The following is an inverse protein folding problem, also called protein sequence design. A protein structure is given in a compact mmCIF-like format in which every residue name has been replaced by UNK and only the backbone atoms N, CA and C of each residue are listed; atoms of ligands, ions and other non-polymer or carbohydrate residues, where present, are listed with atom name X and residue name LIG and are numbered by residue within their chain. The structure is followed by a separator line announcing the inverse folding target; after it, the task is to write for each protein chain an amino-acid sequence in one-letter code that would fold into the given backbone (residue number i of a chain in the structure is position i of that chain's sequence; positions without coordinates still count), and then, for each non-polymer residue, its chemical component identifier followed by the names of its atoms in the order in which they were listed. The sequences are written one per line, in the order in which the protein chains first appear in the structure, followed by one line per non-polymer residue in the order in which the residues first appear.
data_IF_580330286838
#
_entry.id   IF_580330286838
#
_cell.length_a   1.000
_cell.length_b   1.000
_cell.length_c   1.000
_cell.angle_alpha   90.00
_cell.angle_beta   90.00
_cell.angle_gamma   90.00
#
_symmetry.space_group_name_H-M   'P 1'
#
loop_
_entity.id
_entity.type
_entity.pdbx_description
1 polymer ?
#
# COMPACT_ATOMS: atom_id res chain seq x y z
N UNK A 1 -16.54 -5.06 11.00
CA UNK A 1 -15.49 -6.13 10.71
C UNK A 1 -15.64 -6.53 9.24
N UNK A 2 -14.91 -5.75 8.46
CA UNK A 2 -15.43 -5.90 6.75
C UNK A 2 -14.84 -7.52 6.31
N UNK A 3 -15.85 -8.16 6.17
CA UNK A 3 -16.37 -9.24 5.30
C UNK A 3 -15.68 -9.90 4.35
N UNK A 4 -15.38 -9.16 3.38
CA UNK A 4 -14.82 -9.46 2.12
C UNK A 4 -13.47 -9.17 2.34
N UNK A 5 -13.12 -8.69 3.01
CA UNK A 5 -11.31 -8.65 3.86
C UNK A 5 -10.58 -9.52 4.81
N UNK A 6 -11.80 -10.20 5.05
CA UNK A 6 -11.01 -10.98 6.58
C UNK A 6 -10.10 -11.86 6.04
N UNK A 7 -10.25 -12.52 4.81
CA UNK A 7 -9.05 -13.44 4.43
C UNK A 7 -7.68 -12.87 4.14
N UNK A 8 -7.38 -11.66 4.29
CA UNK A 8 -6.15 -10.72 4.15
C UNK A 8 -5.95 -10.41 5.81
N UNK A 9 -6.85 -10.76 6.82
CA UNK A 9 -6.65 -10.47 8.09
C UNK A 9 -6.03 -11.10 9.29
N UNK A 10 -5.13 -11.47 9.62
CA UNK A 10 -4.51 -12.56 10.91
C UNK A 10 -4.99 -11.84 12.06
N UNK A 11 -5.27 -12.87 13.16
CA UNK A 11 -6.60 -12.51 14.51
C UNK A 11 -6.11 -11.14 15.00
N UNK A 12 -6.87 -9.76 14.97
CA UNK A 12 -6.68 -8.83 15.48
C UNK A 12 -6.92 -8.42 17.81
N UNK A 13 -5.64 -7.67 17.55
CA UNK A 13 -6.19 -7.07 18.87
C UNK A 13 -5.90 -5.66 18.67
N UNK A 14 -7.01 -4.54 18.95
CA UNK A 14 -6.33 -3.30 18.51
C UNK A 14 -5.26 -2.56 19.26
N UNK A 15 -4.71 -2.22 18.57
CA UNK A 15 -3.52 -0.71 18.76
C UNK A 15 -3.64 0.13 17.85
N UNK A 16 -4.20 1.58 18.49
CA UNK A 16 -4.02 2.57 17.47
C UNK A 16 -2.83 2.60 17.08
N UNK A 17 -2.37 2.60 15.57
CA UNK A 17 -1.04 3.17 15.52
C UNK A 17 -0.95 4.52 14.69
N UNK A 18 -0.55 5.32 14.91
CA UNK A 18 -0.63 6.93 14.29
C UNK A 18 0.33 6.81 12.99
N UNK A 19 0.13 6.99 11.56
CA UNK A 19 1.20 7.41 10.69
C UNK A 19 1.07 8.72 10.58
N UNK A 20 2.00 9.67 10.34
CA UNK A 20 2.27 10.68 10.36
C UNK A 20 2.27 10.88 8.54
N UNK A 21 1.34 11.93 8.49
CA UNK A 21 1.22 12.43 6.60
C UNK A 21 1.82 14.23 6.51
N UNK A 22 2.76 14.30 6.17
CA UNK A 22 3.58 15.84 5.58
C UNK A 22 3.27 16.35 4.84
N UNK A 23 2.28 17.41 5.08
CA UNK A 23 1.48 18.11 3.41
C UNK A 23 2.40 19.37 2.69
N UNK A 24 2.75 19.22 1.70
CA UNK A 24 3.57 20.69 0.74
C UNK A 24 1.97 21.04 0.21
N UNK A 25 2.16 22.36 0.49
CA UNK A 25 1.48 23.38 -0.31
C UNK A 25 1.88 23.86 -1.20
N UNK A 26 1.29 24.23 -3.02
CA UNK A 26 1.70 24.36 -4.19
C UNK A 26 0.45 24.61 -4.62
N UNK A 27 -0.14 25.55 -4.77
CA UNK A 27 -1.43 25.76 -5.86
C UNK A 27 -1.46 26.00 -6.92
N UNK A 28 -2.00 25.06 -7.71
CA UNK A 28 -2.20 24.47 -8.86
C UNK A 28 -3.51 24.62 -8.88
N UNK A 29 -4.28 24.21 -9.87
CA UNK A 29 -6.05 24.13 -9.14
C UNK A 29 -5.77 22.09 -8.65
N UNK A 30 -5.85 22.30 -7.72
CA UNK A 30 -5.64 20.77 -7.14
C UNK A 30 -6.34 19.84 -6.94
N UNK A 31 -6.42 18.88 -7.42
CA UNK A 31 -7.18 17.23 -7.37
C UNK A 31 -6.81 17.56 -5.78
N UNK A 32 -8.15 16.75 -5.15
CA UNK A 32 -8.29 16.34 -3.49
C UNK A 32 -7.28 15.69 -3.07
N UNK A 33 -6.79 15.73 -1.59
CA UNK A 33 -5.42 15.58 -1.75
C UNK A 33 -6.49 14.16 -0.39
N UNK A 34 -6.28 12.90 -1.18
CA UNK A 34 -7.18 11.40 0.11
C UNK A 34 -5.66 11.02 1.09
N UNK A 35 -6.41 11.20 2.22
CA UNK A 35 -5.57 10.65 3.41
C UNK A 35 -6.76 9.13 3.78
N UNK A 36 -5.92 8.05 3.48
CA UNK A 36 -7.20 6.72 4.13
C UNK A 36 -6.37 5.99 4.99
N UNK A 37 -7.37 5.42 5.94
CA UNK A 37 -7.26 4.50 7.27
C UNK A 37 -7.44 2.80 6.95
N UNK A 38 -6.31 2.10 7.75
CA UNK A 38 -6.78 0.97 7.54
C UNK A 38 -8.10 0.51 8.17
N UNK A 39 -8.92 -0.47 7.04
CA UNK A 39 -10.04 -1.00 6.92
C UNK A 39 -11.02 -0.01 6.56
N UNK A 40 -10.99 0.65 5.65
CA UNK A 40 -11.69 1.45 4.75
C UNK A 40 -11.14 1.05 3.22
N UNK A 41 -11.94 1.53 1.69
CA UNK A 41 -11.61 0.92 1.05
C UNK A 41 -12.59 2.27 0.24
N UNK A 42 -11.69 2.38 -1.24
CA UNK A 42 -12.30 3.37 -2.25
C UNK A 42 -11.95 2.68 -3.51
N UNK A 43 -12.63 3.19 -4.70
CA UNK A 43 -12.13 2.91 -5.63
C UNK A 43 -11.48 3.74 -6.84
N UNK A 44 -10.76 3.89 -7.68
CA UNK A 44 -11.11 4.57 -9.01
C UNK A 44 -10.08 4.16 -9.93
N UNK A 45 -10.27 5.56 -10.71
CA UNK A 45 -9.57 5.26 -12.21
C UNK A 45 -8.09 5.21 -12.20
N UNK A 46 -7.22 4.56 -12.54
CA UNK A 46 -5.79 4.68 -11.83
C UNK A 46 -5.29 5.94 -13.36
N UNK A 47 -4.71 6.99 -13.20
CA UNK A 47 -3.96 8.01 -13.88
C UNK A 47 -2.92 8.17 -14.09
N UNK A 48 -1.92 8.36 -13.00
CA UNK A 48 -0.67 8.57 -12.77
C UNK A 48 -0.17 8.33 -11.28
N UNK A 49 1.14 8.05 -11.75
CA UNK A 49 1.85 8.14 -10.59
C UNK A 49 3.15 8.89 -10.87
N UNK A 50 3.49 9.92 -9.68
CA UNK A 50 4.63 10.34 -9.20
C UNK A 50 5.76 10.35 -8.21
N UNK A 51 6.72 10.87 -7.86
CA UNK A 51 7.56 11.21 -6.78
C UNK A 51 7.96 12.07 -7.03
N UNK A 52 7.63 12.17 -5.33
CA UNK A 52 7.97 13.88 -4.49
C UNK A 52 9.40 14.07 -4.41
N UNK A 53 9.87 14.45 -4.40
CA UNK A 53 11.62 15.12 -4.10
C UNK A 53 11.32 16.29 -3.04
N UNK A 54 11.58 15.85 -1.62
CA UNK A 54 11.70 17.42 -1.01
C UNK A 54 12.20 17.55 0.27
N UNK A 55 12.73 18.64 1.04
CA UNK A 55 13.51 18.53 1.92
C UNK A 55 13.02 17.43 3.24
N UNK A 56 12.80 17.27 3.22
CA UNK A 56 11.66 16.28 4.02
C UNK A 56 11.85 15.07 4.06
N UNK A 57 11.63 14.34 2.79
CA UNK A 57 12.24 13.29 1.96
C UNK A 57 11.37 12.90 0.68
N UNK A 58 11.73 11.98 0.24
CA UNK A 58 10.82 11.22 -0.80
C UNK A 58 9.11 10.64 -0.14
N UNK A 59 8.94 10.87 -1.74
CA UNK A 59 7.02 10.49 -1.32
C UNK A 59 6.50 10.09 -2.69
N UNK A 60 5.68 9.00 -2.52
CA UNK A 60 5.02 8.72 -3.57
C UNK A 60 3.38 9.26 -3.97
N UNK A 61 3.04 9.91 -4.74
CA UNK A 61 2.13 10.40 -5.32
C UNK A 61 1.16 9.46 -6.48
N UNK A 62 -0.13 9.10 -5.90
CA UNK A 62 -0.91 8.27 -6.46
C UNK A 62 -1.57 9.22 -6.91
N UNK A 63 -2.23 9.25 -8.34
CA UNK A 63 -3.38 9.96 -8.93
C UNK A 63 -4.91 9.16 -9.64
N UNK A 64 -5.87 9.20 -8.96
CA UNK A 64 -7.04 8.62 -9.48
C UNK A 64 -7.96 9.56 -9.80
N UNK A 65 -8.90 9.14 -11.06
CA UNK A 65 -9.83 10.05 -11.42
C UNK A 65 -11.66 8.98 -11.12
N UNK A 66 -12.41 9.56 -11.22
CA UNK A 66 -13.55 9.03 -11.08
C UNK A 66 -13.54 8.31 -9.48
N UNK A 67 -13.32 8.90 -8.60
CA UNK A 67 -13.24 8.61 -6.95
C UNK A 67 -14.48 7.90 -6.68
N UNK A 68 -14.59 6.67 -6.34
CA UNK A 68 -15.60 5.87 -5.23
C UNK A 68 -15.65 5.36 -3.76
N UNK A 69 -16.17 5.73 -2.75
CA UNK A 69 -16.49 5.43 -1.92
C UNK A 69 -17.54 3.73 -1.95
N UNK A 70 -15.94 2.98 -1.38
CA UNK A 70 -16.22 1.74 -1.36
C UNK A 70 -17.13 1.21 0.53
N UNK A 71 -16.12 1.59 1.38
CA UNK A 71 -16.70 1.13 2.77
C UNK A 71 -15.80 2.38 3.43
N UNK A 72 -16.31 2.78 4.54
CA UNK A 72 -15.78 3.65 5.33
C UNK A 72 -16.61 4.97 5.34
N UNK A 73 -15.92 6.35 5.79
CA UNK A 73 -16.79 7.30 6.13
C UNK A 73 -15.87 8.34 5.80
N UNK A 74 -16.09 8.83 4.38
CA UNK A 74 -15.24 10.23 4.05
C UNK A 74 -15.87 11.54 4.41
N UNK A 75 -14.79 12.62 4.34
CA UNK A 75 -15.03 13.72 5.14
C UNK A 75 -13.63 14.37 4.97
N UNK A 76 -14.43 15.66 4.41
CA UNK A 76 -13.24 16.84 3.75
C UNK A 76 -12.93 17.91 5.43
N UNK A 77 -11.68 17.85 5.22
CA UNK A 77 -11.11 18.49 6.36
C UNK A 77 -11.26 19.73 6.41
N UNK A 78 -11.79 20.35 7.31
CA UNK A 78 -12.04 22.06 7.30
C UNK A 78 -10.99 23.15 8.09
N UNK A 79 -10.51 24.36 7.56
CA UNK A 79 -9.76 25.11 7.47
C UNK A 79 -9.66 25.69 8.65
N UNK A 80 -9.11 26.33 9.74
CA UNK A 80 -9.41 27.76 10.69
C UNK A 80 -10.69 28.28 10.88
N UNK A 81 -10.64 28.70 9.63
CA UNK A 81 -12.33 29.89 8.81
C UNK A 81 -13.32 28.58 8.59
N UNK A 82 -13.04 27.63 9.18
CA UNK A 82 -14.57 26.59 8.39
C UNK A 82 -14.39 26.26 7.49
N UNK A 83 -13.66 26.44 6.53
CA UNK A 83 -13.70 26.33 5.14
C UNK A 83 -13.30 25.10 4.53
N UNK A 84 -13.52 24.16 3.46
CA UNK A 84 -12.88 22.97 3.04
C UNK A 84 -11.41 23.54 2.70
N UNK A 85 -10.66 22.85 3.07
CA UNK A 85 -8.76 23.39 2.67
C UNK A 85 -8.27 21.83 1.44
N UNK A 86 -8.99 21.45 0.86
CA UNK A 86 -9.19 20.21 -0.16
C UNK A 86 -8.09 19.01 0.27
N UNK A 87 -8.31 18.57 1.69
CA UNK A 87 -8.00 17.29 1.99
C UNK A 87 -9.19 16.47 2.30
N UNK A 88 -9.43 15.60 1.70
CA UNK A 88 -10.59 14.28 1.79
C UNK A 88 -9.66 13.33 2.44
N UNK A 89 -10.44 12.85 3.87
CA UNK A 89 -10.06 11.97 4.71
C UNK A 89 -11.11 10.58 4.58
N UNK A 90 -10.60 9.53 4.37
CA UNK A 90 -11.53 8.25 4.50
C UNK A 90 -11.18 7.46 6.26
N UNK A 91 -12.09 7.09 6.45
CA UNK A 91 -11.76 6.48 8.15
C UNK A 91 -12.38 5.30 8.16
N UNK A 92 -12.10 4.24 9.12
CA UNK A 92 -13.04 3.41 9.04
C UNK A 92 -13.65 3.70 10.09
N UNK A 93 -15.02 2.93 9.73
CA UNK A 93 -16.32 2.77 10.70
C UNK A 93 -15.46 2.49 12.66
N UNK A 94 -14.80 1.84 12.64
CA UNK A 94 -14.11 1.23 13.70
C UNK A 94 -13.24 2.82 14.55
N UNK A 95 -13.44 3.76 13.54
CA UNK A 95 -12.65 4.98 14.62
C UNK A 95 -14.02 6.17 14.36
N UNK A 96 -14.95 5.86 14.15
CA UNK A 96 -16.39 6.68 14.47
C UNK A 96 -16.67 6.45 15.75
N UNK A 97 -17.27 7.45 16.16
CA UNK A 97 -17.90 7.38 17.40
C UNK A 97 -19.53 6.96 17.18
N UNK A 98 -19.58 5.73 16.52
CA UNK A 98 -20.54 5.12 16.66
C UNK A 98 -21.03 3.29 17.36
N UNK A 99 -21.96 2.95 16.94
CA UNK A 99 -21.90 1.29 17.85
C UNK A 99 -21.33 0.65 16.82
N UNK A 100 -20.70 -0.35 16.83
CA UNK A 100 -20.33 -1.36 15.27
C UNK A 100 -21.07 -2.34 15.81
N UNK A 101 -22.00 -2.67 15.26
CA UNK A 101 -23.02 -3.69 15.30
C UNK A 101 -23.82 -3.80 13.74
N UNK A 102 -24.63 -5.31 13.86
CA UNK A 102 -25.24 -5.62 12.27
C UNK A 102 -26.23 -4.74 12.11
N UNK A 103 -26.47 -3.49 12.86
CA UNK A 103 -27.69 -2.66 12.51
C UNK A 103 -26.42 -1.03 12.18
N UNK A 104 -25.13 -1.13 11.96
CA UNK A 104 -24.53 -0.16 11.29
C UNK A 104 -24.69 0.10 10.07
N UNK A 105 -25.33 1.40 9.90
CA UNK A 105 -26.05 2.39 8.99
C UNK A 105 -24.69 3.64 8.03
N UNK A 106 -24.83 4.02 7.02
CA UNK A 106 -24.23 5.15 6.70
C UNK A 106 -25.30 6.70 7.11
N UNK A 107 -26.45 6.30 7.61
CA UNK A 107 -26.88 7.02 8.40
C UNK A 107 -26.05 7.71 10.06
N UNK A 108 -25.73 6.43 10.44
CA UNK A 108 -24.72 6.94 12.06
C UNK A 108 -23.53 7.32 11.47
N UNK A 109 -23.10 7.82 10.87
CA UNK A 109 -21.54 8.72 9.93
C UNK A 109 -22.36 10.02 10.82
N UNK A 110 -21.09 10.61 11.84
CA UNK A 110 -21.64 11.80 12.55
C UNK A 110 -20.91 13.28 11.36
N UNK A 111 -21.71 13.67 11.53
CA UNK A 111 -21.96 14.93 10.24
C UNK A 111 -20.30 15.80 10.45
N UNK A 112 -19.94 15.73 11.28
CA UNK A 112 -18.46 16.59 11.94
C UNK A 112 -17.61 15.56 12.97
N UNK A 113 -16.27 15.53 12.47
CA UNK A 113 -15.64 14.92 13.68
C UNK A 113 -14.05 15.58 13.43
N UNK A 114 -14.03 15.53 14.83
CA UNK A 114 -12.35 15.81 15.05
C UNK A 114 -11.30 14.98 15.92
N UNK A 115 -10.16 14.91 15.12
CA UNK A 115 -8.93 13.90 15.53
C UNK A 115 -8.11 15.21 15.75
N UNK A 116 -7.43 14.49 17.03
CA UNK A 116 -6.29 14.94 17.27
C UNK A 116 -4.74 14.09 16.90
N UNK A 117 -3.96 15.16 16.43
CA UNK A 117 -2.73 14.72 16.25
C UNK A 117 -1.25 14.84 16.41
N UNK A 118 -0.82 15.02 17.50
CA UNK A 118 0.96 15.63 17.69
C UNK A 118 0.24 16.90 18.41
N UNK A 119 -0.75 16.80 19.04
CA UNK A 119 -0.74 18.52 19.58
C UNK A 119 -1.81 19.22 18.89
N UNK A 120 -2.38 18.91 17.89
CA UNK A 120 -3.32 19.61 16.64
C UNK A 120 -4.18 19.19 16.67
N UNK A 121 -5.66 19.89 16.45
CA UNK A 121 -6.89 19.08 16.58
C UNK A 121 -7.05 19.95 14.67
N UNK A 122 -7.51 19.04 14.03
CA UNK A 122 -8.33 18.84 12.78
C UNK A 122 -9.64 18.63 13.12
N UNK A 123 -10.64 19.31 12.62
CA UNK A 123 -11.82 19.29 11.91
C UNK A 123 -12.14 18.81 11.04
N UNK A 124 -13.52 17.93 10.46
CA UNK A 124 -13.53 17.19 8.96
C UNK A 124 -15.03 17.58 9.52
N UNK A 125 -15.86 17.58 7.67
CA UNK A 125 -17.22 17.53 7.82
C UNK A 125 -17.25 16.53 6.40
N UNK A 126 -18.44 15.75 7.02
CA UNK A 126 -19.21 14.45 6.23
C UNK A 126 -19.29 14.93 4.77
N UNK A 127 -18.56 13.72 3.77
CA UNK A 127 -18.88 14.08 2.46
C UNK A 127 -19.64 13.00 1.99
N UNK A 128 -19.42 11.66 2.30
CA UNK A 128 -20.26 10.31 2.46
C UNK A 128 -19.73 9.32 3.35
N UNK A 129 -20.89 8.21 3.49
CA UNK A 129 -20.21 7.28 4.43
C UNK A 129 -20.98 5.62 3.37
N UNK A 130 -20.40 4.67 3.68
CA UNK A 130 -20.86 3.34 3.35
C UNK A 130 -20.58 2.58 4.41
N UNK A 131 -21.56 1.57 3.99
CA UNK A 131 -21.09 0.18 5.32
C UNK A 131 -20.69 -0.92 4.05
N UNK A 132 -20.25 -1.96 4.37
CA UNK A 132 -19.75 -2.83 3.78
C UNK A 132 -21.08 -4.25 3.64
N UNK A 133 -21.67 -4.40 2.71
CA UNK A 133 -22.81 -5.40 2.72
C UNK A 133 -24.05 -4.67 3.06
N UNK A 134 -24.15 -3.63 2.62
CA UNK A 134 -25.49 -2.98 2.78
C UNK A 134 -25.85 -2.90 1.56
N UNK A 135 -27.06 -3.80 1.31
CA UNK A 135 -27.63 -3.92 0.11
C UNK A 135 -28.31 -3.42 -0.59
N UNK A 136 -27.41 -2.28 -1.06
CA UNK A 136 -27.92 -1.82 -2.47
C UNK A 136 -27.45 -2.24 -3.46
N UNK A 137 -28.72 -3.00 -4.26
CA UNK A 137 -28.83 -3.76 -5.23
C UNK A 137 -28.30 -3.33 -6.53
N UNK A 138 -27.18 -2.47 -6.81
CA UNK A 138 -26.89 -1.96 -7.38
C UNK A 138 -25.29 -1.50 -7.04
N UNK A 139 -24.23 -2.13 -7.45
CA UNK A 139 -22.58 -1.64 -7.93
C UNK A 139 -22.39 -0.11 -8.06
N UNK A 140 -23.21 0.39 -8.58
CA UNK A 140 -23.02 1.74 -9.02
C UNK A 140 -23.64 2.71 -8.01
N UNK A 141 -24.50 2.07 -6.94
CA UNK A 141 -24.54 3.44 -5.84
C UNK A 141 -23.40 3.61 -5.04
N UNK A 142 -22.10 3.84 -5.36
CA UNK A 142 -21.37 4.20 -4.58
C UNK A 142 -21.04 5.67 -4.77
N UNK A 143 -21.16 6.32 -3.85
CA UNK A 143 -20.73 7.93 -3.35
C UNK A 143 -18.97 8.11 -4.51
N UNK A 144 -19.59 8.73 -5.42
CA UNK A 144 -18.53 9.68 -6.05
C UNK A 144 -17.98 10.51 -5.38
N UNK A 145 -16.71 11.15 -5.44
CA UNK A 145 -16.01 12.05 -4.67
C UNK A 145 -14.94 12.82 -6.07
N UNK A 146 -15.27 12.63 -6.91
CA UNK A 146 -14.08 13.12 -7.83
C UNK A 146 -12.68 12.32 -7.97
N UNK A 147 -12.13 13.77 -8.50
CA UNK A 147 -10.55 13.29 -8.83
C UNK A 147 -9.89 13.57 -7.49
N UNK A 148 -8.82 12.90 -7.46
CA UNK A 148 -7.99 12.63 -5.68
C UNK A 148 -6.42 12.27 -6.49
N UNK A 149 -5.31 12.70 -5.50
CA UNK A 149 -4.10 12.42 -5.24
C UNK A 149 -3.89 11.95 -4.06
N UNK A 150 -3.20 10.66 -3.76
CA UNK A 150 -2.94 10.13 -2.81
C UNK A 150 -1.41 10.41 -2.31
N UNK A 151 -0.49 10.93 -1.25
CA UNK A 151 1.02 10.84 -1.27
C UNK A 151 1.12 10.14 0.04
N UNK A 152 1.54 9.21 -0.18
CA UNK A 152 2.62 8.18 0.72
C UNK A 152 3.94 8.64 1.09
N UNK A 153 4.29 8.94 1.90
CA UNK A 153 5.56 9.40 2.60
C UNK A 153 5.81 8.30 3.88
N UNK A 154 6.95 8.78 4.36
CA UNK A 154 7.30 8.09 5.69
C UNK A 154 8.11 9.01 6.73
N UNK A 155 8.12 8.78 7.76
CA UNK A 155 9.00 9.57 8.75
C UNK A 155 10.10 9.54 9.04
N UNK A 156 10.58 8.38 9.83
CA UNK A 156 12.51 8.55 10.00
C UNK A 156 12.46 7.44 8.39
N UNK A 157 11.78 6.80 7.96
CA UNK A 157 11.79 5.79 6.83
C UNK A 157 10.94 5.74 6.30
N UNK A 158 10.91 4.91 4.87
CA UNK A 158 9.62 5.56 3.88
C UNK A 158 8.35 4.24 4.41
N UNK A 159 7.26 4.55 4.90
CA UNK A 159 6.33 3.59 5.07
C UNK A 159 6.07 2.76 4.39
N UNK A 160 5.93 1.33 5.40
CA UNK A 160 5.89 -0.17 4.20
C UNK A 160 4.77 0.18 3.14
N UNK A 161 3.77 1.30 3.34
CA UNK A 161 2.65 1.61 2.28
C UNK A 161 2.77 2.21 1.18
N UNK A 162 3.83 3.13 1.14
CA UNK A 162 4.69 3.47 -0.12
C UNK A 162 5.09 2.85 -0.98
N UNK A 163 6.39 2.17 -0.16
CA UNK A 163 7.09 1.06 -0.78
C UNK A 163 5.99 0.05 -1.67
N UNK A 164 5.46 -0.63 -0.66
CA UNK A 164 4.18 -1.39 -1.71
C UNK A 164 3.72 -1.05 -3.00
N UNK A 165 3.02 -0.04 -2.88
CA UNK A 165 2.16 0.78 -3.71
C UNK A 165 3.46 1.27 -5.05
N UNK A 166 4.58 1.81 -4.80
CA UNK A 166 5.44 2.01 -5.57
C UNK A 166 5.98 0.34 -6.12
N UNK A 167 5.85 -0.51 -5.82
CA UNK A 167 6.24 -1.75 -6.23
C UNK A 167 5.17 -2.30 -7.37
N UNK A 168 3.97 -1.98 -6.85
CA UNK A 168 2.85 -2.39 -7.61
C UNK A 168 2.34 -1.66 -8.61
N UNK A 169 2.27 -0.70 -8.52
CA UNK A 169 1.81 0.55 -9.63
C UNK A 169 2.92 1.36 -10.56
N UNK A 170 4.34 0.90 -10.37
CA UNK A 170 5.20 1.75 -11.04
C UNK A 170 5.55 0.64 -12.24
N UNK A 171 5.94 0.94 -13.63
CA UNK A 171 6.98 0.36 -14.35
C UNK A 171 8.16 -0.46 -13.85
N UNK A 172 8.76 0.28 -13.09
CA UNK A 172 9.71 -0.48 -12.38
C UNK A 172 9.74 -1.36 -11.01
N UNK A 173 8.83 -1.71 -10.47
CA UNK A 173 8.35 -3.17 -10.25
C UNK A 173 9.32 -2.63 -8.52
N UNK A 174 9.69 -3.52 -7.95
CA UNK A 174 10.99 -3.81 -7.01
C UNK A 174 11.86 -2.66 -7.29
N UNK A 175 12.48 -2.62 -8.98
CA UNK A 175 13.53 -1.67 -8.85
C UNK A 175 13.10 -0.09 -9.02
N UNK A 176 11.70 0.20 -8.19
CA UNK A 176 11.23 1.69 -7.34
C UNK A 176 12.23 2.00 -6.91
N UNK A 177 12.18 0.78 -5.79
CA UNK A 177 13.53 1.16 -4.13
C UNK A 177 14.65 1.49 -4.73
N UNK A 178 15.03 1.96 -3.77
CA UNK A 178 16.59 1.95 -4.28
C UNK A 178 17.66 2.02 -2.81
N UNK A 179 16.82 2.49 -1.97
CA UNK A 179 17.43 2.19 -0.19
C UNK A 179 16.16 2.23 0.93
N UNK A 180 15.79 1.12 1.21
CA UNK A 180 14.49 0.80 2.08
C UNK A 180 14.31 1.65 3.47
N UNK A 181 15.57 2.16 4.11
CA UNK A 181 16.26 3.05 4.75
C UNK A 181 16.13 4.48 5.08
N UNK A 182 16.63 4.65 4.01
CA UNK A 182 16.80 6.41 3.41
C UNK A 182 15.55 6.88 3.07
N UNK A 183 15.07 7.80 4.05
CA UNK A 183 13.65 8.22 3.58
C UNK A 183 14.06 9.72 2.35
N UNK A 184 15.36 10.05 2.41
CA UNK A 184 16.24 10.81 1.13
C UNK A 184 16.37 10.13 0.05
N UNK A 185 16.89 8.90 -0.22
CA UNK A 185 16.96 8.08 -1.50
C UNK A 185 16.45 6.63 -1.75
N UNK A 186 15.03 6.64 -1.31
CA UNK A 186 14.49 5.38 -1.26
C UNK A 186 13.57 4.95 -2.44
N UNK A 187 13.56 6.14 -3.31
CA UNK A 187 12.58 6.29 -4.94
C UNK A 187 13.41 6.51 -5.19
N UNK A 188 13.18 5.98 -6.41
CA UNK A 188 13.72 6.27 -8.13
C UNK A 188 13.51 7.35 -8.51
N UNK A 189 13.41 8.42 -8.07
CA UNK A 189 12.81 9.66 -8.84
C UNK A 189 12.13 9.61 -9.67
N UNK A 190 14.11 9.68 -10.53
CA UNK A 190 13.86 10.14 -11.88
C UNK A 190 12.92 9.60 -13.29
N UNK A 191 12.86 7.96 -12.51
CA UNK A 191 12.24 7.16 -13.43
C UNK A 191 10.65 6.47 -12.80
N UNK A 192 9.91 7.18 -11.80
CA UNK A 192 8.96 6.59 -11.80
C UNK A 192 7.76 6.82 -12.80
N UNK A 193 6.86 5.88 -13.32
CA UNK A 193 6.12 6.24 -14.19
C UNK A 193 5.04 5.05 -13.98
N UNK A 194 3.60 5.10 -13.80
CA UNK A 194 2.72 4.19 -13.79
C UNK A 194 2.85 3.18 -14.95
N UNK A 195 2.31 1.50 -14.43
CA UNK A 195 2.28 0.48 -15.28
C UNK A 195 0.77 0.68 -16.28
N UNK A 196 1.96 0.59 -17.44
CA UNK A 196 0.83 0.85 -18.72
C UNK A 196 -0.09 0.02 -18.63
N UNK A 197 0.19 -1.35 -17.77
CA UNK A 197 -1.03 -2.40 -18.17
C UNK A 197 -2.61 -1.85 -17.03
N UNK A 198 -1.66 -1.22 -16.18
CA UNK A 198 -3.20 -0.95 -15.23
C UNK A 198 -3.45 0.98 -15.39
N UNK A 199 -2.68 1.46 -16.28
CA UNK A 199 -3.38 3.26 -16.33
C UNK A 199 -4.37 2.85 -17.21
N UNK A 200 -5.80 3.59 -16.76
CA UNK A 200 -7.20 3.76 -16.99
C UNK A 200 -8.15 2.61 -16.34
N UNK A 201 -7.47 1.72 -15.53
CA UNK A 201 -7.94 0.45 -15.28
C UNK A 201 -8.41 1.35 -13.24
N UNK A 202 -9.89 0.93 -13.57
CA UNK A 202 -10.51 1.43 -12.00
C UNK A 202 -9.73 0.11 -11.21
N UNK A 203 -9.57 0.52 -10.05
CA UNK A 203 -8.58 -0.08 -8.82
C UNK A 203 -9.22 -0.27 -7.55
N UNK A 204 -9.78 -0.98 -7.11
CA UNK A 204 -10.30 -0.62 -5.44
C UNK A 204 -8.98 -1.03 -4.85
N UNK A 205 -9.14 -0.05 -3.50
CA UNK A 205 -7.92 0.01 -3.09
C UNK A 205 -8.14 0.17 -1.19
N UNK A 206 -7.33 -0.68 -0.64
CA UNK A 206 -7.41 -1.01 0.91
C UNK A 206 -6.02 -1.28 1.58
N UNK A 207 -6.14 -0.56 2.84
CA UNK A 207 -5.13 -1.39 3.94
C UNK A 207 -5.54 -2.02 4.81
N UNK A 208 -4.80 -2.74 5.36
CA UNK A 208 -4.95 -4.06 6.19
C UNK A 208 -3.60 -3.67 7.04
N UNK A 209 -4.19 -3.76 8.14
CA UNK A 209 -3.15 -4.01 9.55
C UNK A 209 -2.79 -5.73 9.57
N UNK A 210 -1.28 -4.99 9.55
CA UNK A 210 -0.67 -6.34 9.87
C UNK A 210 0.20 -6.55 10.87
N UNK A 211 0.87 -7.74 11.67
CA UNK A 211 1.43 -7.14 13.03
C UNK A 211 3.05 -7.64 12.65
N UNK A 212 4.08 -6.91 13.11
CA UNK A 212 5.33 -7.00 13.43
C UNK A 212 5.82 -7.01 14.54
N UNK A 213 6.83 -7.65 14.94
CA UNK A 213 7.71 -7.53 16.30
C UNK A 213 7.66 -6.83 16.77
N UNK A 214 7.88 -5.73 16.70
CA UNK A 214 8.01 -4.13 17.32
C UNK A 214 6.63 -2.73 17.19
N UNK A 215 6.33 -3.28 16.04
CA UNK A 215 4.71 -2.38 15.80
C UNK A 215 4.02 -3.15 14.66
N UNK A 216 2.68 -2.40 14.75
CA UNK A 216 1.79 -3.52 13.65
C UNK A 216 1.80 -2.36 12.65
N UNK A 217 2.12 -2.39 11.28
CA UNK A 217 1.95 -2.24 9.82
C UNK A 217 0.93 -1.97 9.07
N UNK A 218 0.85 -1.21 8.08
CA UNK A 218 -0.10 -0.97 6.93
C UNK A 218 0.40 -1.35 5.77
N UNK A 219 -0.26 -2.72 5.31
CA UNK A 219 -0.19 -3.26 3.73
C UNK A 219 -1.63 -2.46 2.94
N UNK A 220 -0.77 -1.99 1.87
CA UNK A 220 -1.99 -1.91 0.81
C UNK A 220 -2.64 -3.20 0.17
N UNK A 221 -3.95 -3.15 -0.18
CA UNK A 221 -4.11 -4.10 -1.21
C UNK A 221 -5.02 -3.65 -2.50
N UNK A 222 -4.64 -3.87 -3.71
CA UNK A 222 -5.16 -3.25 -4.90
C UNK A 222 -5.60 -4.24 -5.87
N UNK A 223 -6.92 -4.22 -5.92
CA UNK A 223 -7.95 -5.35 -6.68
C UNK A 223 -8.10 -4.50 -8.10
N UNK A 224 -8.24 -5.34 -8.94
CA UNK A 224 -8.38 -4.70 -10.40
C UNK A 224 -9.90 -5.32 -10.35
N UNK A 225 -10.93 -4.21 -10.32
CA UNK A 225 -12.17 -4.27 -10.27
C UNK A 225 -12.88 -4.95 -11.48
N UNK A 226 -12.41 -5.06 -12.86
CA UNK A 226 -12.83 -5.74 -13.66
C UNK A 226 -12.73 -7.46 -13.56
N UNK A 227 -11.44 -7.90 -13.22
CA UNK A 227 -11.10 -9.07 -13.28
C UNK A 227 -10.87 -9.77 -11.97
N UNK A 228 -11.31 -9.02 -11.10
CA UNK A 228 -11.59 -9.65 -9.33
C UNK A 228 -10.29 -10.27 -8.71
N UNK A 229 -8.71 -9.59 -9.57
CA UNK A 229 -7.66 -10.02 -9.11
C UNK A 229 -6.96 -9.00 -8.41
N UNK A 230 -6.01 -9.00 -8.00
CA UNK A 230 -5.34 -8.77 -6.68
C UNK A 230 -3.75 -8.22 -7.60
N UNK A 231 -4.05 -6.59 -7.92
CA UNK A 231 -2.26 -6.64 -8.50
C UNK A 231 -1.39 -7.26 -7.82
N UNK A 232 -0.53 -7.50 -8.53
CA UNK A 232 0.98 -8.30 -7.97
C UNK A 232 2.35 -7.11 -8.26
N UNK A 233 2.61 -7.00 -7.48
CA UNK A 233 4.12 -6.27 -8.28
C UNK A 233 4.60 -6.78 -9.10
N UNK A 234 4.94 -6.00 -10.50
CA UNK A 234 5.67 -5.66 -11.50
C UNK A 234 7.17 -6.49 -11.43
N UNK A 235 7.93 -7.14 -12.12
CA UNK A 235 9.00 -7.10 -12.23
C UNK A 235 9.49 -5.92 -13.09
N UNK A 236 10.28 -5.33 -12.87
CA UNK A 236 11.07 -4.15 -13.48
C UNK A 236 11.91 -4.89 -14.50
N UNK A 237 10.90 -4.68 -15.92
CA UNK A 237 12.10 -4.94 -17.29
C UNK A 237 10.42 -5.37 -17.77
N UNK A 238 10.23 -4.83 -18.92
CA UNK A 238 9.54 -4.98 -20.51
C UNK A 238 9.40 -6.04 -21.17
N UNK A 239 8.88 -7.22 -20.86
CA UNK A 239 8.59 -8.13 -21.47
C UNK A 239 8.38 -8.22 -22.57
N UNK A 240 8.84 -8.42 -24.16
CA UNK A 240 9.00 -8.27 -25.04
C UNK A 240 9.95 -9.46 -25.21
N UNK A 241 9.13 -10.65 -26.00
CA UNK A 241 9.78 -11.27 -26.53
C UNK A 241 11.31 -12.31 -26.68
N UNK A 242 11.35 -13.24 -26.69
CA UNK A 242 12.42 -15.06 -26.72
C UNK A 242 13.57 -14.02 -28.20
N UNK A 243 14.55 -14.36 -27.94
CA UNK A 243 15.88 -14.37 -29.13
C UNK A 243 17.39 -14.83 -28.00
N UNK A 244 18.06 -15.81 -28.62
CA UNK A 244 19.01 -16.77 -28.27
C UNK A 244 20.15 -15.75 -27.75
N UNK A 245 20.78 -16.86 -27.23
CA UNK A 245 22.38 -17.12 -26.57
C UNK A 245 23.06 -16.17 -27.41
N UNK A 246 24.19 -15.91 -26.99
CA UNK A 246 25.51 -16.45 -26.78
C UNK A 246 26.41 -15.93 -25.92
N UNK A 247 27.65 -16.80 -24.97
CA UNK A 247 28.31 -16.44 -24.19
C UNK A 247 29.49 -15.84 -24.45
N UNK A 248 30.41 -15.24 -23.16
CA UNK A 248 31.83 -15.41 -23.05
C UNK A 248 32.12 -14.62 -21.73
N UNK A 249 33.21 -15.17 -21.09
CA UNK A 249 33.84 -15.19 -19.99
C UNK A 249 35.28 -14.61 -20.03
N UNK A 250 36.28 -14.48 -18.47
CA UNK A 250 36.02 -13.24 -17.69
C UNK A 250 37.13 -12.72 -17.48
N UNK A 251 37.16 -12.08 -16.26
CA UNK A 251 38.15 -11.73 -15.82
C UNK A 251 39.15 -10.10 -15.66
N UNK A 252 39.57 -9.28 -14.65
CA UNK A 252 39.18 -8.88 -12.72
C UNK A 252 38.96 -7.79 -12.27
N UNK A 253 38.52 -7.38 -11.87
CA UNK A 253 38.81 -6.68 -10.37
C UNK A 253 38.30 -6.46 -9.38
N UNK A 254 39.41 -6.52 -8.44
CA UNK A 254 38.70 -6.66 -6.90
C UNK A 254 38.27 -5.06 -6.45
N UNK A 255 37.68 -5.23 -5.73
CA UNK A 255 37.53 -4.17 -4.27
C UNK A 255 36.19 -4.13 -2.99
N UNK A 256 35.98 -4.42 -2.50
CA UNK A 256 35.11 -4.31 -0.80
C UNK A 256 33.91 -5.06 -0.73
N UNK A 257 33.74 -5.90 -0.16
CA UNK A 257 32.45 -6.17 0.07
C UNK A 257 32.19 -5.09 1.22
N UNK A 258 30.74 -4.75 0.84
CA UNK A 258 29.50 -4.35 1.23
C UNK A 258 28.65 -5.64 -0.03
N UNK A 259 27.86 -6.48 1.09
CA UNK A 259 27.02 -7.64 0.45
C UNK A 259 25.79 -6.83 0.28
N UNK A 260 25.74 -6.58 -1.28
CA UNK A 260 24.41 -5.81 -1.59
C UNK A 260 23.22 -6.65 -1.98
N UNK A 261 22.35 -7.28 -0.61
CA UNK A 261 21.59 -8.07 -1.00
C UNK A 261 20.85 -8.15 -2.02
N UNK A 262 20.58 -6.90 -2.43
CA UNK A 262 19.72 -6.99 -3.92
C UNK A 262 20.16 -8.29 -4.75
N UNK A 263 21.34 -8.51 -5.36
CA UNK A 263 22.18 -9.09 -5.84
C UNK A 263 21.74 -10.74 -5.66
N UNK A 264 21.43 -11.45 -3.97
CA UNK A 264 20.71 -12.61 -3.82
C UNK A 264 19.67 -12.90 -4.10
N UNK A 265 18.76 -11.89 -4.27
CA UNK A 265 17.45 -11.78 -4.40
C UNK A 265 16.93 -12.07 -5.88
N UNK A 266 17.96 -11.76 -6.62
CA UNK A 266 17.62 -11.94 -8.30
C UNK A 266 17.60 -12.91 -8.79
N UNK A 267 18.13 -14.01 -8.27
CA UNK A 267 17.69 -15.70 -8.65
C UNK A 267 16.96 -16.54 -7.66
N UNK A 268 15.98 -15.74 -6.91
CA UNK A 268 14.96 -16.37 -6.47
C UNK A 268 13.87 -16.77 -7.63
N UNK A 269 13.03 -17.34 -6.99
CA UNK A 269 11.37 -17.25 -7.61
C UNK A 269 10.62 -16.25 -7.13
N UNK A 270 10.05 -15.42 -7.97
CA UNK A 270 9.21 -14.55 -7.51
C UNK A 270 8.80 -13.95 -6.31
N UNK A 271 7.52 -15.47 -6.22
CA UNK A 271 7.35 -15.31 -5.09
C UNK A 271 7.69 -15.79 -3.43
N UNK A 272 8.71 -16.35 -3.93
CA UNK A 272 9.60 -16.19 -2.89
C UNK A 272 10.39 -15.02 -2.45
N UNK A 273 11.03 -14.00 -3.85
CA UNK A 273 11.66 -13.03 -3.19
C UNK A 273 10.82 -12.11 -3.24
N UNK A 274 9.28 -12.16 -3.63
CA UNK A 274 8.18 -10.65 -2.83
C UNK A 274 8.15 -11.44 -1.16
N UNK A 275 7.66 -12.49 -0.84
CA UNK A 275 7.82 -12.91 0.72
C UNK A 275 9.51 -12.29 1.14
N UNK A 276 10.36 -12.74 0.76
CA UNK A 276 11.51 -12.38 1.53
C UNK A 276 11.25 -10.41 1.79
N UNK A 277 11.08 -10.03 1.09
CA UNK A 277 10.92 -8.22 0.60
C UNK A 277 9.72 -8.03 1.77
N UNK A 278 8.13 -8.31 1.58
CA UNK A 278 7.58 -8.36 2.07
C UNK A 278 7.92 -8.66 3.76
N UNK A 279 9.27 -9.87 4.16
CA UNK A 279 9.32 -9.44 5.74
C UNK A 279 10.20 -8.75 6.02
N UNK A 280 11.37 -8.15 5.34
CA UNK A 280 12.08 -6.87 5.54
C UNK A 280 11.82 -5.59 5.46
N UNK A 281 10.58 -5.45 4.82
CA UNK A 281 10.15 -4.12 4.80
C UNK A 281 9.52 -3.92 5.47
N UNK A 282 8.78 -5.33 6.40
CA UNK A 282 7.84 -4.97 7.09
C UNK A 282 8.59 -5.06 8.79
N UNK A 283 10.07 -5.50 8.86
CA UNK A 283 10.73 -5.84 9.85
C UNK A 283 10.20 -6.92 10.62
N UNK A 284 10.17 -8.78 9.69
CA UNK A 284 10.08 -9.21 10.91
C UNK A 284 11.18 -9.78 11.09
N UNK A 285 11.86 -9.94 12.08
CA UNK A 285 12.87 -10.47 13.09
C UNK A 285 12.87 -11.90 13.22
N UNK A 286 11.59 -11.86 13.97
CA UNK A 286 11.13 -13.40 14.56
C UNK A 286 11.16 -14.30 13.84
N UNK A 287 12.45 -15.83 13.96
CA UNK A 287 12.28 -16.88 13.03
C UNK A 287 11.02 -17.28 12.40
N UNK A 288 10.31 -17.27 14.11
CA UNK A 288 8.86 -18.50 14.04
C UNK A 288 8.10 -18.31 13.41
N UNK A 289 7.74 -16.69 13.50
CA UNK A 289 6.89 -15.73 13.05
C UNK A 289 7.21 -16.05 11.27
N UNK A 290 8.36 -15.52 10.83
CA UNK A 290 8.58 -16.04 9.51
C UNK A 290 8.39 -17.28 8.78
N UNK A 291 8.71 -18.03 9.87
CA UNK A 291 8.27 -19.92 9.09
C UNK A 291 7.06 -19.81 8.93
N UNK A 292 6.19 -19.46 9.87
CA UNK A 292 4.64 -19.71 10.02
C UNK A 292 3.68 -18.85 8.73
N UNK A 293 4.43 -17.64 8.56
CA UNK A 293 4.20 -16.90 8.08
C UNK A 293 4.14 -17.37 6.23
N UNK A 294 5.86 -17.84 6.10
CA UNK A 294 5.60 -18.17 4.87
C UNK A 294 5.07 -20.12 4.54
N UNK A 295 5.16 -20.58 5.46
CA UNK A 295 3.92 -21.74 5.28
C UNK A 295 2.62 -21.72 5.08
N UNK A 296 1.89 -20.86 6.18
CA UNK A 296 0.74 -19.77 6.09
C UNK A 296 0.24 -19.54 4.53
N UNK A 297 1.16 -18.87 3.27
CA UNK A 297 1.25 -18.02 2.13
C UNK A 297 1.45 -19.42 1.22
N UNK A 298 2.60 -20.32 1.06
CA UNK A 298 2.31 -21.57 0.93
C UNK A 298 1.58 -22.59 0.84
N UNK A 299 0.71 -23.04 2.05
CA UNK A 299 -0.42 -23.51 1.69
C UNK A 299 -1.72 -22.92 1.57
N UNK A 300 -1.73 -21.66 1.27
CA UNK A 300 -3.25 -20.84 1.15
C UNK A 300 -3.86 -20.82 -0.78
N UNK A 301 -4.57 -21.81 -0.78
CA UNK A 301 -5.02 -21.99 -2.09
C UNK A 301 -5.43 -20.10 -2.45
N UNK A 302 -4.53 -20.40 -3.79
CA UNK A 302 -4.77 -19.14 -4.73
C UNK A 302 -3.76 -18.13 -4.13
N UNK A 303 -2.44 -18.55 -3.55
CA UNK A 303 -1.35 -17.44 -2.94
C UNK A 303 -0.48 -17.66 -4.40
N UNK A 304 0.55 -16.97 -4.68
CA UNK A 304 1.54 -16.95 -6.23
C UNK A 304 2.45 -17.92 -5.02
N UNK A 305 2.68 -17.70 -3.90
CA UNK A 305 3.66 -18.84 -3.32
C UNK A 305 3.41 -19.98 -3.01
N UNK A 306 3.98 -20.79 -3.90
CA UNK A 306 3.43 -22.21 -3.29
C UNK A 306 4.84 -23.08 -2.56
N UNK A 307 4.40 -24.01 -2.13
CA UNK A 307 5.34 -25.16 -1.16
C UNK A 307 6.21 -25.75 -2.02
N UNK A 308 5.63 -26.10 -3.23
CA UNK A 308 7.10 -26.19 -4.22
C UNK A 308 8.43 -25.30 -4.65
N UNK A 309 8.01 -23.73 -4.44
CA UNK A 309 9.23 -22.74 -4.74
C UNK A 309 9.76 -23.05 -3.39
N UNK A 310 9.23 -22.95 -2.24
CA UNK A 310 9.79 -22.96 -0.75
C UNK A 310 10.53 -24.16 -0.74
N UNK A 311 10.14 -25.14 -1.05
CA UNK A 311 10.94 -26.45 -0.88
C UNK A 311 12.52 -26.27 -2.59
N UNK A 312 12.00 -25.50 -3.70
CA UNK A 312 13.55 -25.39 -4.22
C UNK A 312 14.64 -24.67 -3.68
N UNK A 313 13.60 -23.37 -2.88
CA UNK A 313 14.95 -22.87 -2.83
C UNK A 313 15.83 -22.81 -1.05
N UNK A 314 14.19 -23.63 -0.05
CA UNK A 314 14.65 -24.16 1.03
C UNK A 314 14.57 -22.65 1.96
N UNK A 315 13.71 -23.16 2.88
CA UNK A 315 12.84 -22.63 4.08
C UNK A 315 14.05 -21.95 5.02
N UNK A 316 15.04 -22.69 5.46
CA UNK A 316 16.27 -22.41 5.89
C UNK A 316 17.02 -20.76 5.25
N UNK A 317 16.81 -21.15 3.97
CA UNK A 317 17.61 -20.41 3.30
C UNK A 317 16.93 -18.81 3.23
N UNK A 318 15.76 -18.64 2.94
CA UNK A 318 14.73 -17.70 2.73
C UNK A 318 14.51 -17.19 4.14
N UNK A 319 14.75 -17.78 5.39
CA UNK A 319 14.82 -17.41 6.46
C UNK A 319 16.12 -16.54 6.90
N UNK A 320 16.84 -17.03 6.63
CA UNK A 320 18.15 -16.78 6.78
C UNK A 320 18.34 -15.34 6.11
N UNK A 321 17.74 -15.28 4.78
CA UNK A 321 18.03 -13.74 3.32
C UNK A 321 17.25 -13.04 4.32
N UNK A 322 16.28 -13.27 5.16
CA UNK A 322 15.03 -12.13 5.56
C UNK A 322 16.01 -11.73 6.93
N UNK A 323 16.63 -11.92 7.83
CA UNK A 323 17.66 -11.82 8.95
C UNK A 323 18.90 -11.16 8.76
N UNK A 324 19.62 -11.13 7.46
CA UNK A 324 20.92 -10.43 7.14
C UNK A 324 20.10 -8.95 7.40
#
# INVERSE_FOLDING_TARGET
MNSKYSAFQSNTSTTSTTSTSSGSDDGYDRDAQLKWKPNASFRGVLDSVYAGDNKWGQSLGVKFTDGKLVDGVLMERLDESGEADGTLKLFAWEQMPVILDKNLSADDAPDVFTEEIVGKTYKYQLVGARVEGEESSDPEDTIDFGDFIMWEDGGKKPSSTAKVLAQMLTNLGRDSIVDRNDIMNWLAVNRIEAREDLLGRELEVFKIVKQGDKHDFHSPVVIDTKTGEQVRIGNGGSSPASSESQSSSPEPATKESSVDTSDLVSDLPEPVADFIEFCQDFGLTDEDQIRTNLTEMAEEDGNSLTGEMVDEVGEDEIVATILE
#
